data_IF_419004409840
#
_entry.id   IF_419004409840
#
_cell.length_a   1.000
_cell.length_b   1.000
_cell.length_c   1.000
_cell.angle_alpha   90.00
_cell.angle_beta   90.00
_cell.angle_gamma   90.00
#
_symmetry.space_group_name_H-M   'P 1'
#
loop_
_entity.id
_entity.type
_entity.pdbx_description
1 polymer ?
#
# COMPACT_ATOMS: atom_id res chain seq x y z
N UNK A 1 -7.14 -1.45 -9.58
CA UNK A 1 -6.62 -3.24 -9.55
C UNK A 1 -7.35 -3.88 -10.67
N UNK A 2 -7.17 -5.09 -10.71
CA UNK A 2 -7.70 -5.82 -12.03
C UNK A 2 -8.70 -5.73 -12.28
N UNK A 3 -9.15 -5.61 -13.72
CA UNK A 3 -10.28 -4.78 -14.66
C UNK A 3 -11.18 -5.69 -14.69
N UNK A 4 -11.58 -6.96 -13.99
CA UNK A 4 -12.92 -7.82 -13.72
C UNK A 4 -12.73 -9.07 -15.37
N UNK A 5 -13.26 -8.26 -16.00
CA UNK A 5 -13.21 -9.61 -17.17
C UNK A 5 -12.47 -8.98 -18.57
N UNK A 6 -12.22 -10.20 -19.44
CA UNK A 6 -11.41 -10.05 -20.40
C UNK A 6 -11.84 -11.01 -20.92
N UNK A 7 -12.09 -10.87 -22.35
CA UNK A 7 -12.36 -11.90 -23.36
C UNK A 7 -11.01 -12.10 -24.35
N UNK A 8 -11.04 -13.65 -24.11
CA UNK A 8 -9.74 -14.03 -25.34
C UNK A 8 -10.18 -15.26 -26.36
N UNK A 9 -9.59 -15.22 -27.58
CA UNK A 9 -9.47 -16.03 -28.20
C UNK A 9 -8.83 -17.36 -27.91
N UNK A 10 -9.78 -18.36 -27.89
CA UNK A 10 -9.14 -19.39 -27.62
C UNK A 10 -9.65 -20.58 -28.56
N UNK A 11 -9.11 -21.66 -29.77
CA UNK A 11 -9.29 -22.31 -30.49
C UNK A 11 -10.11 -21.56 -31.67
N UNK A 12 -9.92 -20.04 -31.68
CA UNK A 12 -11.25 -19.32 -32.90
C UNK A 12 -12.44 -18.73 -32.16
N UNK A 13 -12.24 -19.15 -30.53
CA UNK A 13 -13.88 -18.66 -29.82
C UNK A 13 -13.44 -17.84 -28.80
N UNK A 14 -14.53 -16.63 -28.83
CA UNK A 14 -14.22 -15.93 -28.05
C UNK A 14 -14.54 -16.48 -26.21
N UNK A 15 -13.67 -16.56 -25.46
CA UNK A 15 -13.83 -16.96 -24.29
C UNK A 15 -13.63 -15.98 -23.24
N UNK A 16 -14.52 -15.80 -22.32
CA UNK A 16 -14.71 -14.72 -21.37
C UNK A 16 -14.12 -15.52 -20.22
N UNK A 17 -12.88 -14.22 -19.52
CA UNK A 17 -11.65 -14.63 -18.19
C UNK A 17 -12.04 -13.85 -16.94
N UNK A 18 -12.57 -14.16 -16.39
CA UNK A 18 -12.52 -13.12 -15.19
C UNK A 18 -11.41 -13.11 -14.42
N UNK A 19 -11.18 -11.99 -13.78
CA UNK A 19 -10.27 -11.72 -12.75
C UNK A 19 -10.21 -11.12 -11.65
N UNK A 20 -10.62 -11.89 -10.92
CA UNK A 20 -11.09 -11.61 -9.47
C UNK A 20 -10.34 -10.50 -8.38
N UNK A 21 -9.13 -10.34 -8.26
CA UNK A 21 -8.67 -9.13 -7.82
C UNK A 21 -8.64 -9.97 -6.29
N UNK A 22 -8.58 -10.40 -6.12
CA UNK A 22 -8.94 -10.89 -4.10
C UNK A 22 -7.70 -10.19 -3.25
N UNK A 23 -6.68 -10.80 -4.24
CA UNK A 23 -5.38 -10.34 -3.26
C UNK A 23 -5.10 -8.92 -4.12
N UNK A 24 -4.92 -8.90 -5.04
CA UNK A 24 -4.64 -7.48 -6.25
C UNK A 24 -5.74 -7.06 -6.32
N UNK A 25 -6.46 -6.02 -5.28
CA UNK A 25 -6.21 -5.29 -4.40
C UNK A 25 -7.32 -5.62 -3.68
N UNK A 26 -8.28 -6.37 -3.85
CA UNK A 26 -9.22 -6.19 -2.54
C UNK A 26 -9.21 -6.67 -0.93
N UNK A 27 -7.73 -7.58 -1.09
CA UNK A 27 -7.14 -7.89 0.47
C UNK A 27 -6.75 -6.31 1.14
N UNK A 28 -6.57 -5.31 0.02
CA UNK A 28 -5.85 -3.95 0.93
C UNK A 28 -6.88 -3.02 1.30
N UNK A 29 -8.11 -2.98 0.32
CA UNK A 29 -9.14 -2.51 0.30
C UNK A 29 -9.99 -3.00 1.67
N UNK A 30 -10.22 -4.20 2.23
CA UNK A 30 -10.32 -4.80 3.03
C UNK A 30 -9.83 -4.28 4.44
N UNK A 31 -8.78 -4.70 4.81
CA UNK A 31 -7.73 -3.87 5.75
C UNK A 31 -8.30 -2.67 5.66
N UNK A 32 -8.25 -1.28 4.52
CA UNK A 32 -8.62 0.29 4.76
C UNK A 32 -9.74 -0.07 5.24
N UNK A 33 -10.87 -0.30 4.78
CA UNK A 33 -12.09 -0.58 5.39
C UNK A 33 -11.95 -0.66 7.15
N UNK A 34 -12.06 -1.96 7.69
CA UNK A 34 -11.89 -2.24 8.74
C UNK A 34 -10.50 -1.74 9.46
N UNK A 35 -9.46 -1.12 9.06
CA UNK A 35 -8.49 0.20 9.48
C UNK A 35 -9.48 0.70 10.11
N UNK A 36 -10.35 1.83 9.03
CA UNK A 36 -11.23 3.05 8.91
C UNK A 36 -12.12 2.83 9.88
N UNK A 37 -13.14 1.87 10.06
CA UNK A 37 -13.94 1.38 11.76
C UNK A 37 -12.88 1.78 13.26
N UNK A 38 -11.54 0.54 13.11
CA UNK A 38 -10.64 0.78 14.04
C UNK A 38 -10.52 2.44 14.36
N UNK A 39 -10.01 3.37 13.78
CA UNK A 39 -9.62 4.40 13.82
C UNK A 39 -11.07 5.38 14.43
N UNK A 40 -12.05 5.12 13.55
CA UNK A 40 -13.61 5.71 13.89
C UNK A 40 -13.49 5.57 15.56
N UNK A 41 -13.50 3.84 15.77
CA UNK A 41 -13.92 3.92 17.17
C UNK A 41 -13.29 4.33 18.44
N UNK A 42 -11.94 4.09 18.03
CA UNK A 42 -10.85 5.10 18.86
C UNK A 42 -10.15 6.06 18.62
N UNK A 43 -11.25 7.21 18.05
CA UNK A 43 -10.59 8.32 17.12
C UNK A 43 -9.93 9.32 18.41
N UNK A 44 -10.95 9.40 19.60
CA UNK A 44 -10.19 10.14 20.48
C UNK A 44 -8.46 9.80 20.99
N UNK A 45 -7.92 8.67 20.55
CA UNK A 45 -6.48 8.71 20.45
C UNK A 45 -5.52 8.84 19.21
N UNK A 46 -6.02 9.70 18.23
CA UNK A 46 -5.50 10.00 17.57
C UNK A 46 -5.27 11.97 17.15
N UNK A 47 -3.90 12.33 17.58
CA UNK A 47 -4.06 13.78 17.87
C UNK A 47 -3.81 14.50 16.19
N UNK A 48 -4.02 13.78 14.74
CA UNK A 48 -3.92 14.21 13.79
C UNK A 48 -5.22 13.25 12.92
N UNK A 49 -5.73 13.99 11.63
CA UNK A 49 -6.59 13.50 11.16
C UNK A 49 -6.07 12.75 9.89
N UNK A 50 -7.03 11.54 10.46
CA UNK A 50 -6.50 9.95 9.62
C UNK A 50 -7.54 10.09 8.19
N UNK A 51 -7.55 10.65 6.55
CA UNK A 51 -8.05 10.38 5.62
C UNK A 51 -7.83 8.79 4.92
N UNK A 52 -9.22 8.19 4.46
CA UNK A 52 -9.04 6.63 4.02
C UNK A 52 -9.37 7.24 2.85
N UNK A 53 -8.88 6.70 1.62
CA UNK A 53 -9.11 6.86 0.18
C UNK A 53 -8.79 5.39 -0.74
N UNK A 54 -9.96 5.02 -1.38
CA UNK A 54 -9.80 3.92 -2.40
C UNK A 54 -9.43 4.35 -3.31
N UNK A 55 -8.44 4.49 -4.21
CA UNK A 55 -8.05 4.67 -5.56
C UNK A 55 -8.09 3.77 -6.41
N UNK A 56 -9.23 4.10 -7.83
CA UNK A 56 -9.23 3.75 -8.82
C UNK A 56 -8.04 3.68 -9.67
N UNK A 57 -7.95 2.52 -10.96
CA UNK A 57 -7.51 2.84 -12.15
C UNK A 57 -5.38 2.88 -12.19
N UNK A 58 -5.45 1.96 -10.96
CA UNK A 58 -3.88 1.84 -10.56
C UNK A 58 -3.06 1.13 -12.18
N UNK A 59 -4.06 0.51 -12.75
CA UNK A 59 -3.83 -0.95 -13.88
C UNK A 59 -3.06 0.30 -14.96
N UNK A 60 -4.03 2.15 -14.81
CA UNK A 60 -3.56 2.73 -16.10
C UNK A 60 -2.82 3.85 -15.33
N UNK A 61 -1.28 3.12 -15.18
CA UNK A 61 0.01 4.04 -14.20
C UNK A 61 -0.51 4.87 -13.09
N UNK A 62 -1.26 4.50 -12.04
CA UNK A 62 -1.75 4.90 -10.85
C UNK A 62 -2.42 6.18 -11.49
N UNK A 63 -3.33 6.22 -12.11
CA UNK A 63 -4.59 7.58 -12.23
C UNK A 63 -5.09 8.05 -11.12
N UNK A 64 -5.70 7.37 -10.61
CA UNK A 64 -6.39 7.73 -9.50
C UNK A 64 -5.17 8.41 -8.09
N UNK A 65 -4.60 8.01 -7.44
CA UNK A 65 -3.79 8.52 -6.85
C UNK A 65 -2.82 10.29 -7.53
N UNK A 66 -3.01 9.69 -8.62
CA UNK A 66 -2.31 11.19 -9.34
C UNK A 66 -3.23 12.22 -9.55
N UNK A 67 -4.84 11.67 -10.16
CA UNK A 67 -5.61 12.87 -9.84
C UNK A 67 -6.03 13.57 -8.62
N UNK A 68 -6.18 12.49 -7.19
CA UNK A 68 -6.83 12.76 -6.07
C UNK A 68 -5.83 13.89 -5.67
N UNK A 69 -4.03 13.19 -5.71
CA UNK A 69 -3.13 14.53 -5.54
C UNK A 69 -2.90 16.18 -6.37
N UNK A 70 -3.46 15.99 -7.75
CA UNK A 70 -3.36 16.98 -8.63
C UNK A 70 -4.55 18.21 -8.66
N UNK A 71 -5.76 17.23 -8.68
CA UNK A 71 -7.04 17.85 -8.82
C UNK A 71 -7.53 17.81 -7.49
N UNK A 72 -8.37 16.34 -6.86
CA UNK A 72 -8.92 16.57 -5.82
C UNK A 72 -8.46 16.98 -4.37
N UNK A 73 -7.25 17.42 -3.47
CA UNK A 73 -6.76 17.47 -2.93
C UNK A 73 -5.47 18.25 -3.43
N UNK A 74 -5.62 19.01 -3.55
CA UNK A 74 -4.35 20.42 -4.18
C UNK A 74 -3.47 20.98 -2.91
N UNK A 75 -4.09 20.82 -1.80
CA UNK A 75 -3.00 21.33 -0.59
C UNK A 75 -2.48 20.16 0.17
N UNK A 76 -1.26 19.46 -0.84
CA UNK A 76 -0.91 18.39 -0.24
C UNK A 76 0.26 18.85 0.52
N UNK A 77 0.51 20.33 1.08
CA UNK A 77 1.36 20.45 2.26
C UNK A 77 0.88 19.92 3.40
N UNK A 78 -0.68 19.76 3.76
CA UNK A 78 -1.18 19.21 4.65
C UNK A 78 -0.75 17.63 4.78
N UNK A 79 -0.11 17.19 3.94
CA UNK A 79 -0.44 15.58 4.24
C UNK A 79 1.00 15.00 4.75
N UNK A 80 1.31 14.61 6.36
CA UNK A 80 2.21 14.57 7.06
C UNK A 80 2.69 13.35 6.42
N UNK A 81 2.19 12.09 6.02
CA UNK A 81 2.89 10.92 5.36
C UNK A 81 1.58 9.91 4.96
N UNK A 82 1.79 8.92 3.84
CA UNK A 82 0.97 8.47 3.23
C UNK A 82 0.88 6.69 3.54
N UNK A 83 0.36 6.14 3.88
CA UNK A 83 -0.12 4.81 3.80
C UNK A 83 -0.69 4.16 2.70
N UNK A 84 0.27 3.67 2.09
CA UNK A 84 -0.36 2.45 1.19
C UNK A 84 -0.65 1.06 1.31
N UNK A 85 -1.53 0.24 0.92
CA UNK A 85 -2.16 -0.68 1.24
C UNK A 85 -2.24 -1.35 0.04
N UNK A 86 -1.75 -2.97 -0.30
CA UNK A 86 -1.45 -3.56 -1.50
C UNK A 86 -0.89 -4.61 -1.71
N UNK A 87 -2.13 -5.63 -1.73
CA UNK A 87 -1.65 -7.19 -1.99
C UNK A 87 -1.42 -7.65 -0.68
N UNK A 88 -2.25 -7.24 0.49
CA UNK A 88 -2.07 -7.62 1.76
C UNK A 88 -2.99 -9.33 2.32
N UNK A 89 -3.24 -10.08 1.38
CA UNK A 89 -4.08 -11.20 1.65
C UNK A 89 -2.99 -12.50 1.50
N UNK A 90 -1.48 -12.92 1.64
CA UNK A 90 -0.61 -13.84 1.35
C UNK A 90 0.21 -14.24 2.64
N UNK A 91 -0.24 -14.75 4.01
CA UNK A 91 0.76 -15.00 5.23
C UNK A 91 1.74 -15.87 4.94
N UNK A 92 1.88 -16.82 3.86
CA UNK A 92 3.17 -17.47 3.86
C UNK A 92 4.26 -16.71 2.92
N UNK A 93 4.15 -15.47 2.31
CA UNK A 93 4.34 -14.77 2.01
C UNK A 93 5.60 -13.74 2.44
N UNK A 94 5.52 -13.14 3.23
CA UNK A 94 6.12 -12.01 3.96
C UNK A 94 5.13 -11.01 4.46
N UNK A 95 5.65 -9.99 5.73
CA UNK A 95 4.99 -8.55 4.95
C UNK A 95 6.06 -8.15 5.49
N UNK A 96 5.60 -6.99 4.25
CA UNK A 96 7.16 -6.04 4.08
C UNK A 96 6.05 -4.78 4.20
N UNK A 97 7.17 -3.65 4.53
CA UNK A 97 7.24 -1.96 4.67
C UNK A 97 8.44 -1.87 3.42
N UNK A 98 7.85 -1.32 2.99
CA UNK A 98 9.04 -0.07 1.95
C UNK A 98 9.10 1.53 2.00
N UNK A 99 9.93 2.28 2.08
CA UNK A 99 10.02 3.77 2.63
C UNK A 99 10.25 4.81 2.01
N UNK A 100 10.73 4.08 0.89
CA UNK A 100 12.32 4.50 -0.07
C UNK A 100 12.96 4.95 0.81
N UNK A 101 14.11 4.37 1.91
CA UNK A 101 14.86 4.91 2.71
C UNK A 101 14.51 5.88 3.92
N UNK A 102 13.43 6.18 4.00
CA UNK A 102 12.88 7.31 4.40
C UNK A 102 12.98 7.00 6.43
N UNK A 103 14.12 7.65 6.85
CA UNK A 103 14.39 7.84 8.11
C UNK A 103 13.58 7.80 9.11
N UNK A 104 12.87 8.84 8.89
CA UNK A 104 11.69 9.01 10.17
C UNK A 104 10.60 8.03 10.13
N UNK A 105 10.01 7.49 8.73
CA UNK A 105 9.20 6.48 8.90
C UNK A 105 9.69 4.91 9.36
N UNK A 106 10.80 4.30 9.10
CA UNK A 106 12.23 3.37 9.52
C UNK A 106 12.28 3.90 11.02
N UNK A 107 12.18 4.82 11.18
CA UNK A 107 12.21 5.00 13.11
C UNK A 107 11.22 4.26 13.85
N UNK A 108 9.92 5.10 13.40
CA UNK A 108 8.96 4.47 13.50
C UNK A 108 8.62 2.68 13.57
N UNK A 109 8.62 2.60 12.70
CA UNK A 109 8.38 1.08 12.38
C UNK A 109 9.72 0.19 13.19
N UNK A 110 10.93 0.52 13.67
CA UNK A 110 12.10 0.33 14.59
C UNK A 110 11.16 0.06 15.98
N UNK A 111 10.85 1.37 16.54
CA UNK A 111 10.22 1.68 17.38
C UNK A 111 9.04 0.98 17.74
N UNK A 112 8.14 0.53 16.78
CA UNK A 112 6.98 -0.54 16.93
C UNK A 112 7.31 -1.85 17.35
N UNK A 113 8.75 -1.74 16.30
CA UNK A 113 9.35 -3.17 17.05
C UNK A 113 10.05 -3.91 18.47
N UNK A 114 9.88 -2.95 19.10
CA UNK A 114 10.47 -3.04 20.69
C UNK A 114 9.15 -3.13 21.18
N UNK A 115 8.33 -2.97 20.74
CA UNK A 115 6.61 -2.89 21.45
C UNK A 115 6.16 -4.33 21.26
N UNK A 116 4.95 -5.28 22.27
CA UNK A 116 4.41 -6.24 21.79
C UNK A 116 3.40 -5.81 20.57
N UNK A 117 4.12 -6.86 19.56
CA UNK A 117 3.06 -6.76 17.73
C UNK A 117 2.41 -7.68 17.65
N UNK A 118 1.51 -7.64 16.54
CA UNK A 118 0.87 -9.16 16.37
C UNK A 118 2.29 -10.04 15.58
N UNK A 119 2.38 -9.39 14.82
CA UNK A 119 3.50 -9.64 13.37
C UNK A 119 4.45 -8.23 13.35
N UNK A 120 5.73 -8.46 12.28
CA UNK A 120 6.22 -7.33 12.48
C UNK A 120 6.57 -7.18 10.96
N UNK A 121 6.57 -5.99 9.90
CA UNK A 121 6.89 -6.04 8.79
C UNK A 121 8.46 -6.06 8.65
N UNK A 122 9.01 -6.63 7.63
CA UNK A 122 10.45 -6.45 6.99
C UNK A 122 10.41 -5.12 6.02
N UNK A 123 11.62 -4.25 6.58
CA UNK A 123 12.25 -3.03 5.93
C UNK A 123 12.75 -3.90 5.10
N UNK A 124 11.70 -3.30 3.45
CA UNK A 124 12.58 -3.59 2.02
C UNK A 124 13.04 -2.27 2.15
N UNK A 125 15.00 -2.94 1.48
CA UNK A 125 15.43 -1.73 0.90
C UNK A 125 15.22 -1.59 -0.18
N UNK A 126 14.46 -1.92 -1.47
CA UNK A 126 13.66 -1.98 -2.89
C UNK A 126 12.73 -1.49 -2.65
N UNK A 127 11.75 -1.38 -3.98
CA UNK A 127 10.49 -1.91 -4.08
C UNK A 127 9.97 -3.04 -4.51
N UNK A 128 9.16 -3.22 -3.78
CA UNK A 128 8.82 -4.89 -4.28
C UNK A 128 8.02 -4.56 -5.48
N UNK A 129 7.23 -3.91 -5.78
CA UNK A 129 6.40 -3.24 -6.97
C UNK A 129 5.73 -2.03 -6.90
N UNK A 130 5.66 -1.18 -8.30
CA UNK A 130 5.18 0.21 -8.15
C UNK A 130 3.15 0.16 -7.72
N UNK A 131 3.28 1.22 -6.81
CA UNK A 131 1.85 1.23 -6.42
C UNK A 131 1.42 2.67 -6.29
N UNK A 132 0.19 2.90 -5.77
CA UNK A 132 -0.15 4.20 -5.29
C UNK A 132 0.67 5.41 -4.69
N UNK A 133 1.89 4.71 -3.76
CA UNK A 133 2.66 5.51 -3.28
C UNK A 133 3.16 6.01 -3.90
N UNK A 134 3.95 5.91 -5.35
CA UNK A 134 4.74 6.51 -6.00
C UNK A 134 3.88 7.90 -6.94
N UNK A 135 2.97 8.03 -6.71
CA UNK A 135 2.13 9.60 -6.56
C UNK A 135 2.47 10.41 -5.82
N UNK A 136 2.46 9.72 -4.85
CA UNK A 136 3.13 10.46 -3.43
C UNK A 136 4.62 11.28 -3.38
N UNK A 137 5.26 10.46 -3.71
CA UNK A 137 6.88 10.12 -3.53
C UNK A 137 7.21 11.46 -4.74
N UNK A 138 5.95 11.74 -5.85
CA UNK A 138 6.35 12.70 -6.93
C UNK A 138 6.09 13.95 -6.23
N UNK A 139 5.45 14.15 -5.31
CA UNK A 139 5.03 15.07 -4.49
C UNK A 139 6.19 15.32 -3.15
N UNK A 140 7.16 14.62 -2.92
CA UNK A 140 7.65 14.87 -1.66
C UNK A 140 7.18 14.33 -0.84
N UNK A 141 6.34 13.84 -0.66
CA UNK A 141 5.36 13.28 0.45
C UNK A 141 5.79 11.78 1.10
N UNK A 142 6.18 11.61 2.62
CA UNK A 142 6.90 10.39 2.83
C UNK A 142 5.56 9.25 2.36
N UNK A 143 6.18 8.19 2.32
CA UNK A 143 5.30 7.15 1.62
C UNK A 143 5.81 5.53 2.72
N UNK A 144 5.12 4.90 3.06
CA UNK A 144 5.07 3.39 3.78
C UNK A 144 4.29 2.58 2.21
N UNK A 145 4.79 1.72 1.51
CA UNK A 145 4.07 0.91 1.33
C UNK A 145 4.08 -0.51 1.72
N UNK A 146 2.92 -1.01 2.49
CA UNK A 146 2.83 -2.31 3.25
C UNK A 146 2.33 -3.37 2.32
N UNK A 147 3.05 -4.43 2.24
CA UNK A 147 2.60 -5.62 1.14
C UNK A 147 3.50 -7.09 1.64
N UNK A 148 2.41 -7.94 1.26
CA UNK A 148 2.93 -9.71 1.35
C UNK A 148 3.54 -9.89 0.06
N UNK A 149 3.91 -8.93 -0.44
CA UNK A 149 4.64 -8.97 -2.20
C UNK A 149 4.33 -9.81 -3.02
N UNK A 150 5.01 -10.02 -4.43
CA UNK A 150 4.91 -10.49 -5.41
C UNK A 150 4.13 -11.98 -5.11
N UNK A 151 3.86 -12.74 -6.13
CA UNK A 151 3.02 -13.75 -5.90
C UNK A 151 2.27 -14.63 -7.24
N UNK A 152 2.13 -15.75 -7.75
CA UNK A 152 2.04 -16.02 -8.93
C UNK A 152 0.78 -16.30 -9.63
N UNK A 153 -0.08 -15.69 -8.90
CA UNK A 153 -1.79 -16.12 -9.29
C UNK A 153 -1.99 -14.41 -9.67
N UNK A 154 -1.11 -13.08 -9.66
CA UNK A 154 -1.27 -12.13 -9.97
C UNK A 154 -1.66 -11.63 -11.21
N UNK A 155 -3.02 -11.06 -11.34
CA UNK A 155 -3.48 -10.94 -12.79
C UNK A 155 -3.71 -11.70 -13.27
N UNK A 156 -4.34 -12.99 -12.67
CA UNK A 156 -4.63 -14.37 -13.35
C UNK A 156 -5.97 -14.51 -12.47
N UNK A 157 -6.91 -15.24 -13.08
CA UNK A 157 -8.07 -15.73 -12.82
C UNK A 157 -7.96 -16.47 -11.62
N UNK A 158 -6.68 -17.21 -11.34
CA UNK A 158 -6.60 -17.80 -9.74
C UNK A 158 -6.34 -16.95 -8.70
N UNK A 159 -6.48 -15.64 -8.78
CA UNK A 159 -6.02 -14.65 -7.67
C UNK A 159 -7.96 -14.36 -7.43
N UNK A 160 -8.09 -15.56 -6.22
CA UNK A 160 -9.24 -16.01 -6.22
C UNK A 160 -9.16 -15.71 -4.21
N UNK A 161 -10.44 -15.77 -3.58
CA UNK A 161 -10.59 -16.03 -1.81
C UNK A 161 -10.24 -17.25 -1.27
N UNK A 162 -9.68 -18.56 -2.12
CA UNK A 162 -9.17 -19.41 -1.56
C UNK A 162 -7.43 -19.18 -1.18
N UNK A 163 -7.24 -18.04 -1.80
CA UNK A 163 -5.42 -18.19 -1.58
C UNK A 163 -5.17 -16.64 -0.42
N UNK A 164 -6.27 -16.34 0.17
CA UNK A 164 -6.26 -15.70 1.24
C UNK A 164 -5.87 -15.69 2.81
N UNK A 165 -4.98 -15.72 3.44
CA UNK A 165 -4.86 -15.85 4.60
C UNK A 165 -5.59 -14.83 6.24
N UNK A 166 -6.69 -15.05 6.02
CA UNK A 166 -7.64 -13.93 7.03
C UNK A 166 -6.96 -14.16 8.07
N UNK A 167 -6.46 -14.67 8.60
CA UNK A 167 -5.41 -14.45 10.34
C UNK A 167 -4.35 -14.05 9.94
N UNK A 168 -3.35 -13.88 9.07
CA UNK A 168 -2.72 -13.11 8.48
C UNK A 168 -2.74 -11.66 8.36
N UNK A 169 -3.94 -11.15 7.75
CA UNK A 169 -4.65 -10.23 7.63
C UNK A 169 -4.82 -9.55 8.88
N UNK A 170 -5.49 -10.36 9.71
CA UNK A 170 -5.95 -9.73 10.90
C UNK A 170 -4.52 -9.06 11.86
N UNK A 171 -3.72 -9.81 12.12
CA UNK A 171 -2.29 -9.33 12.37
C UNK A 171 -1.63 -8.25 11.71
N UNK A 172 -1.64 -7.91 9.99
CA UNK A 172 -1.03 -7.66 9.54
C UNK A 172 -2.00 -5.86 9.77
N UNK A 173 -3.26 -6.14 9.47
CA UNK A 173 -4.34 -5.09 9.91
C UNK A 173 -3.92 -4.60 11.76
N UNK A 174 -3.54 -5.51 12.89
CA UNK A 174 -2.95 -4.83 13.86
C UNK A 174 -2.31 -3.82 13.61
N UNK A 175 -1.34 -4.56 13.17
CA UNK A 175 0.21 -3.94 13.29
C UNK A 175 -0.21 -2.61 12.53
N UNK A 176 -0.68 -2.22 11.38
CA UNK A 176 -1.04 -1.66 10.47
C UNK A 176 -1.66 -0.11 11.19
N UNK A 177 -2.66 -0.73 12.21
CA UNK A 177 -3.34 0.02 13.09
C UNK A 177 -2.72 0.98 13.99
N UNK A 178 -1.62 -0.36 15.00
CA UNK A 178 -0.77 1.01 15.31
C UNK A 178 0.41 1.56 14.99
N UNK A 179 0.63 1.54 13.94
CA UNK A 179 1.59 2.27 13.16
C UNK A 179 0.99 3.46 12.84
N UNK A 180 0.00 3.38 12.07
CA UNK A 180 -1.06 4.56 11.87
C UNK A 180 -1.03 5.50 13.18
N UNK A 181 -1.33 4.96 14.17
CA UNK A 181 -1.67 5.64 15.39
C UNK A 181 -0.52 6.15 15.83
N UNK A 182 0.87 5.30 16.24
CA UNK A 182 1.94 6.31 16.06
C UNK A 182 2.17 7.46 15.22
N UNK A 183 2.09 7.49 13.85
CA UNK A 183 2.31 8.54 13.11
C UNK A 183 1.63 9.08 13.76
N UNK A 184 -0.12 9.40 13.44
CA UNK A 184 -0.98 9.90 13.99
C UNK A 184 -0.92 11.19 15.69
N UNK A 185 0.37 10.29 16.49
CA UNK A 185 -0.13 11.10 17.59
C UNK A 185 1.77 11.54 17.97
N UNK A 186 2.32 11.02 16.76
CA UNK A 186 4.30 11.75 16.71
C UNK A 186 4.22 13.70 17.03
N UNK A 187 4.78 13.77 17.65
CA UNK A 187 5.16 15.23 17.96
C UNK A 187 5.43 16.37 16.78
N UNK A 188 6.24 16.08 15.81
CA UNK A 188 6.90 16.56 14.61
C UNK A 188 5.92 15.84 12.95
N UNK A 189 6.21 16.26 12.26
CA UNK A 189 6.09 15.61 10.91
C UNK A 189 7.01 15.40 10.89
N UNK A 190 6.51 14.47 9.61
CA UNK A 190 7.63 13.53 8.91
C UNK A 190 8.25 14.27 7.21
N UNK A 191 9.66 13.99 7.21
CA UNK A 191 10.28 14.84 6.49
C UNK A 191 10.75 14.15 5.29
N UNK A 192 10.60 14.43 4.12
CA UNK A 192 11.14 13.58 3.23
C UNK A 192 12.54 14.00 2.59
N UNK A 193 13.26 13.03 2.92
CA UNK A 193 14.82 13.20 2.91
C UNK A 193 15.61 12.95 1.75
N UNK A 194 16.80 13.75 1.57
CA UNK A 194 17.50 13.36 0.29
C UNK A 194 17.39 11.88 0.22
N UNK A 195 18.02 10.75 0.82
CA UNK A 195 17.98 9.06 0.57
C UNK A 195 16.58 8.90 -0.32
N UNK A 196 15.29 9.36 -0.09
CA UNK A 196 14.12 9.08 -0.52
C UNK A 196 14.52 9.99 -1.96
N UNK A 197 15.11 10.77 -2.27
CA UNK A 197 15.30 11.39 -3.93
C UNK A 197 15.68 10.25 -4.58
N UNK A 198 17.20 9.92 -3.63
CA UNK A 198 18.26 9.02 -4.37
C UNK A 198 17.22 7.34 -4.96
N UNK A 199 16.91 7.31 -4.00
CA UNK A 199 15.71 6.38 -4.27
C UNK A 199 14.76 6.09 -5.44
N UNK A 200 13.73 7.04 -5.27
CA UNK A 200 12.70 7.49 -6.31
C UNK A 200 13.72 7.69 -7.57
N UNK A 201 14.83 7.97 -7.94
CA UNK A 201 15.46 8.19 -8.99
C UNK A 201 16.10 6.89 -9.75
N UNK A 202 16.40 6.12 -8.50
CA UNK A 202 16.47 4.58 -8.84
C UNK A 202 15.28 3.58 -9.53
N UNK A 203 14.13 3.92 -8.93
CA UNK A 203 12.99 2.94 -9.10
C UNK A 203 12.01 3.80 -10.55
N UNK A 204 12.51 4.90 -10.62
CA UNK A 204 12.39 5.61 -12.11
C UNK A 204 12.65 4.71 -13.33
N UNK A 205 14.05 4.56 -13.28
CA UNK A 205 14.90 4.26 -14.11
C UNK A 205 14.47 2.29 -14.41
N UNK A 206 14.05 1.32 -13.54
CA UNK A 206 13.68 0.57 -13.49
C UNK A 206 12.29 0.51 -14.32
N UNK A 207 11.79 1.15 -13.89
CA UNK A 207 10.09 1.07 -14.42
C UNK A 207 10.52 0.87 -16.08
N UNK A 208 11.20 2.00 -16.79
CA UNK A 208 11.48 1.83 -17.86
C UNK A 208 12.19 0.47 -18.66
N UNK A 209 12.36 -0.25 -17.72
CA UNK A 209 12.82 -1.40 -18.55
C UNK A 209 11.73 -2.44 -18.75
N UNK A 210 11.11 -2.79 -18.21
CA UNK A 210 10.06 -3.29 -18.26
C UNK A 210 8.54 -2.56 -19.09
N UNK A 211 8.90 -1.88 -20.19
CA UNK A 211 7.69 -1.78 -21.16
C UNK A 211 8.57 -1.96 -22.55
#
# INVERSE_FOLDING_TARGET
>A
DNSGTMTMTVDGKPVERIYYGANGNASGLAVLVELARMVKTNSIMFRRSVLFVAFGASSETFAGSWYFLNRSFPDTGNIDAMINLDMLGLGNNGFYAYTASNTDLNAVIRTQAGELQPILPEISAMEIYPSDHRAFYDKEIPAVHFTTGRYSEHNTERDTQSILDYENMERELEYIYNFTLALADADGGFAFRSADVSQKNRDSEDVTAYN
#
